data_IF_981619582632
#
_entry.id   IF_981619582632
#
_cell.length_a   1.000
_cell.length_b   1.000
_cell.length_c   1.000
_cell.angle_alpha   90.00
_cell.angle_beta   90.00
_cell.angle_gamma   90.00
#
_symmetry.space_group_name_H-M   'P 1'
#
loop_
_entity.id
_entity.type
_entity.pdbx_description
1 polymer ?
#
# COMPACT_ATOMS: atom_id res chain seq x y z
N UNK A 1 -2.45 2.16 -1.81
CA UNK A 1 -2.58 3.27 -2.48
C UNK A 1 -2.86 3.47 -4.09
N UNK A 2 -3.94 4.00 -4.43
CA UNK A 2 -3.68 4.06 -5.99
C UNK A 2 -2.92 5.48 -6.26
N UNK A 3 -2.55 5.96 -7.42
CA UNK A 3 -2.28 6.92 -7.84
C UNK A 3 -3.44 8.46 -7.77
N UNK A 4 -4.43 8.05 -7.82
CA UNK A 4 -6.01 9.35 -7.52
C UNK A 4 -5.79 9.14 -6.17
N UNK A 5 -5.09 8.34 -5.22
CA UNK A 5 -5.20 8.81 -3.53
C UNK A 5 -3.87 9.82 -2.77
N UNK A 6 -2.84 10.14 -3.73
CA UNK A 6 -1.93 10.50 -3.09
C UNK A 6 -2.20 12.04 -2.11
N UNK A 7 -3.84 12.81 -2.77
CA UNK A 7 -3.77 13.63 -1.72
C UNK A 7 -3.91 13.14 0.02
N UNK A 8 -4.99 12.13 -0.05
CA UNK A 8 -5.03 11.46 1.15
C UNK A 8 -4.48 11.08 2.04
N UNK A 9 -3.35 10.18 0.75
CA UNK A 9 -1.74 9.22 1.48
C UNK A 9 -1.29 10.74 2.23
N UNK A 10 -1.04 11.42 1.34
CA UNK A 10 -0.07 13.00 1.98
C UNK A 10 -0.74 13.36 3.16
N UNK A 11 -1.94 13.58 2.87
CA UNK A 11 -2.59 14.25 4.18
C UNK A 11 -2.80 13.04 5.72
N UNK A 12 -2.61 11.38 5.15
CA UNK A 12 -2.34 10.61 6.53
C UNK A 12 -0.66 11.02 6.61
N UNK A 13 0.04 11.44 5.92
CA UNK A 13 1.57 11.58 6.34
C UNK A 13 1.87 12.60 6.85
N UNK A 14 0.98 13.72 7.02
CA UNK A 14 1.27 15.05 7.76
C UNK A 14 0.70 15.38 8.85
N UNK A 15 -0.60 14.56 9.25
CA UNK A 15 -1.55 15.22 10.41
C UNK A 15 -1.32 13.78 11.19
N UNK A 16 -1.08 13.71 12.29
CA UNK A 16 -1.27 13.05 13.40
C UNK A 16 -2.66 12.54 13.75
N UNK A 17 -3.13 11.57 13.99
CA UNK A 17 -4.54 10.41 14.45
C UNK A 17 -4.80 11.11 15.18
N UNK A 18 -3.57 11.51 16.69
CA UNK A 18 -3.75 11.62 18.07
C UNK A 18 -4.93 12.79 18.22
N UNK A 19 -5.06 13.99 17.43
CA UNK A 19 -5.90 15.07 17.12
C UNK A 19 -6.64 15.17 16.05
N UNK A 20 -6.49 14.38 14.77
CA UNK A 20 -7.46 14.44 13.91
C UNK A 20 -8.23 12.96 13.75
N UNK A 21 -9.46 12.70 13.46
CA UNK A 21 -9.76 11.47 12.77
C UNK A 21 -9.67 11.78 11.22
N UNK A 22 -8.82 10.79 10.91
CA UNK A 22 -7.98 10.71 9.63
C UNK A 22 -9.24 9.81 8.58
N UNK A 23 -10.20 9.06 8.52
CA UNK A 23 -11.10 8.33 8.29
C UNK A 23 -11.90 9.42 7.62
N UNK A 24 -12.55 9.73 8.63
CA UNK A 24 -13.96 10.61 8.34
C UNK A 24 -12.99 12.13 7.46
N UNK A 25 -11.79 12.54 7.92
CA UNK A 25 -11.36 13.59 7.12
C UNK A 25 -11.03 13.65 5.68
N UNK A 26 -10.79 12.31 5.65
CA UNK A 26 -10.08 11.65 4.39
C UNK A 26 -11.18 11.40 3.21
N UNK A 27 -12.63 10.91 4.30
CA UNK A 27 -13.89 9.96 3.80
C UNK A 27 -13.46 8.43 3.07
N UNK A 28 -12.33 8.33 4.18
CA UNK A 28 -12.23 6.79 3.73
C UNK A 28 -13.51 5.56 4.63
N UNK A 29 -13.74 4.66 3.74
CA UNK A 29 -14.30 3.57 4.32
C UNK A 29 -13.85 2.69 4.90
N UNK A 30 -13.86 1.38 6.06
CA UNK A 30 -13.45 1.14 6.72
C UNK A 30 -13.61 -0.30 6.68
N UNK A 31 -13.26 -1.62 6.18
CA UNK A 31 -13.52 -2.76 6.58
C UNK A 31 -12.46 -3.76 7.54
N UNK A 32 -12.94 -4.82 8.05
CA UNK A 32 -11.96 -5.61 8.83
C UNK A 32 -11.90 -6.86 8.49
N UNK A 33 -10.67 -7.48 8.35
CA UNK A 33 -10.47 -8.84 7.71
C UNK A 33 -10.93 -9.84 9.07
N UNK A 34 -10.04 -10.49 8.89
CA UNK A 34 -10.28 -11.92 9.91
C UNK A 34 -9.01 -11.01 11.28
N UNK A 35 -8.82 -10.18 11.26
CA UNK A 35 -8.20 -9.41 12.83
C UNK A 35 -9.00 -8.47 12.79
N UNK A 36 -10.02 -8.78 14.18
CA UNK A 36 -10.95 -7.35 14.50
C UNK A 36 -9.99 -6.29 14.94
N UNK A 37 -8.80 -6.16 14.82
CA UNK A 37 -8.11 -4.83 15.77
C UNK A 37 -7.37 -4.18 14.59
N UNK A 38 -7.33 -4.40 13.40
CA UNK A 38 -6.65 -4.15 12.05
C UNK A 38 -7.42 -3.40 10.81
N UNK A 39 -7.92 -2.07 11.26
CA UNK A 39 -8.62 -1.57 9.84
C UNK A 39 -8.08 -1.43 8.79
N UNK A 40 -9.00 -1.91 7.44
CA UNK A 40 -8.03 -1.97 6.47
C UNK A 40 -8.98 -0.37 5.26
N UNK A 41 -8.46 -0.15 4.57
CA UNK A 41 -9.01 1.16 3.49
C UNK A 41 -10.41 0.02 2.24
N UNK A 42 -11.23 0.53 2.07
CA UNK A 42 -11.97 0.03 1.19
C UNK A 42 -11.43 0.31 -0.07
N UNK A 43 -11.37 1.60 -0.28
CA UNK A 43 -10.63 2.76 -1.23
C UNK A 43 -9.48 2.25 -1.82
N UNK A 44 -8.34 1.36 -0.81
CA UNK A 44 -7.20 0.90 -1.31
C UNK A 44 -7.28 -0.27 -2.00
N UNK A 45 -6.48 -0.30 -3.14
CA UNK A 45 -6.93 -1.32 -4.34
C UNK A 45 -6.12 -2.67 -3.64
N UNK A 46 -5.14 -2.72 -2.99
CA UNK A 46 -4.34 -3.83 -2.09
C UNK A 46 -4.82 -2.94 -0.49
N UNK A 47 -4.72 -4.30 0.32
CA UNK A 47 -4.45 -4.11 1.10
C UNK A 47 -3.83 -5.58 2.03
N UNK A 48 -3.04 -5.53 2.57
CA UNK A 48 -2.17 -6.60 3.57
C UNK A 48 -2.86 -6.29 4.88
N UNK A 49 -3.19 -7.32 5.44
CA UNK A 49 -4.02 -8.21 6.88
C UNK A 49 -2.56 -8.72 7.73
N UNK A 50 -2.30 -7.96 8.14
CA UNK A 50 -0.79 -8.67 9.07
C UNK A 50 -0.79 -8.71 10.76
N UNK A 51 -0.60 -10.04 11.49
CA UNK A 51 -0.18 -10.24 12.70
C UNK A 51 1.42 -9.91 12.90
N UNK A 52 1.27 -9.11 13.62
CA UNK A 52 2.81 -8.34 14.60
C UNK A 52 3.37 -9.78 14.72
N UNK A 53 4.56 -10.24 14.47
CA UNK A 53 5.58 -11.06 14.88
C UNK A 53 6.52 -10.78 16.09
N UNK A 54 7.61 -9.62 15.78
CA UNK A 54 8.07 -8.93 16.13
C UNK A 54 8.17 -7.59 16.13
N UNK A 55 8.36 -6.57 17.17
CA UNK A 55 9.13 -5.31 17.19
C UNK A 55 10.49 -5.14 17.24
N UNK A 56 11.38 -4.42 16.47
CA UNK A 56 13.15 -4.35 16.72
C UNK A 56 13.19 -2.93 16.65
N UNK A 57 13.37 -2.56 18.20
CA UNK A 57 13.68 -0.90 18.19
C UNK A 57 14.77 -0.46 17.52
N UNK A 58 15.01 0.38 17.05
CA UNK A 58 16.07 1.00 16.21
C UNK A 58 16.20 1.99 16.95
N UNK A 59 17.46 3.21 16.57
CA UNK A 59 17.67 4.29 17.26
C UNK A 59 16.60 5.45 16.91
N UNK A 60 15.96 6.00 15.80
CA UNK A 60 15.59 6.68 15.03
C UNK A 60 13.84 6.53 15.20
N UNK A 61 13.37 4.89 14.79
CA UNK A 61 12.27 4.37 14.47
C UNK A 61 12.60 2.99 14.73
N UNK A 62 11.30 2.83 15.17
CA UNK A 62 11.40 0.58 15.26
C UNK A 62 10.67 -0.21 13.59
N UNK A 63 11.05 -1.19 13.70
CA UNK A 63 10.78 -1.89 12.58
C UNK A 63 9.85 -2.96 12.93
N UNK A 64 8.85 -3.04 12.27
CA UNK A 64 7.72 -4.31 12.74
C UNK A 64 7.69 -5.38 12.02
N UNK A 65 8.03 -7.01 12.10
CA UNK A 65 7.75 -7.38 11.16
C UNK A 65 6.78 -8.34 11.72
N UNK A 66 5.91 -8.30 10.69
CA UNK A 66 4.66 -9.56 10.52
C UNK A 66 4.38 -10.39 9.56
N UNK A 67 3.60 -11.48 9.98
CA UNK A 67 2.79 -12.07 9.35
C UNK A 67 1.77 -11.53 8.09
N UNK A 68 1.87 -11.70 6.88
CA UNK A 68 0.62 -11.19 6.50
C UNK A 68 -0.43 -12.93 6.48
N UNK A 69 -1.44 -12.18 7.24
CA UNK A 69 -2.56 -13.27 7.21
C UNK A 69 -4.25 -13.91 6.20
N UNK A 70 -3.52 -12.45 5.66
CA UNK A 70 -4.98 -12.58 4.25
C UNK A 70 -4.26 -11.35 3.10
N UNK A 71 -4.49 -11.39 2.08
CA UNK A 71 -4.38 -9.72 0.70
C UNK A 71 -5.51 -9.98 0.39
N UNK A 72 -6.26 -8.41 0.65
CA UNK A 72 -7.21 -8.17 -0.20
C UNK A 72 -7.17 -7.27 -1.41
N UNK A 73 -7.61 -7.69 -2.53
CA UNK A 73 -7.59 -7.22 -3.71
C UNK A 73 -8.68 -6.95 -4.40
N UNK A 74 -8.96 -5.83 -5.15
CA UNK A 74 -10.32 -5.38 -5.16
C UNK A 74 -10.37 -5.98 -6.95
N UNK A 75 -11.76 -6.87 -7.29
CA UNK A 75 -12.11 -7.25 -8.06
C UNK A 75 -11.32 -7.01 -9.27
N UNK A 76 -11.48 -5.65 -9.92
CA UNK A 76 -10.88 -4.74 -11.17
C UNK A 76 -9.32 -5.01 -11.41
N UNK A 77 -8.67 -5.35 -9.80
CA UNK A 77 -6.90 -5.25 -9.89
C UNK A 77 -6.55 -6.92 -9.74
N UNK A 78 -7.28 -7.98 -10.55
CA UNK A 78 -6.85 -8.83 -11.05
C UNK A 78 -6.49 -9.36 -12.22
N UNK A 79 -5.49 -9.85 -12.38
CA UNK A 79 -5.43 -10.27 -14.08
C UNK A 79 -6.52 -12.03 -14.50
N UNK A 80 -6.28 -12.38 -15.30
CA UNK A 80 -7.23 -13.91 -15.78
C UNK A 80 -7.04 -14.99 -14.79
N UNK A 81 -5.28 -14.69 -14.24
CA UNK A 81 -4.95 -15.51 -13.42
C UNK A 81 -4.87 -15.77 -11.93
N UNK A 82 -5.48 -14.43 -11.66
CA UNK A 82 -5.65 -14.23 -9.99
C UNK A 82 -4.42 -13.44 -9.44
N UNK A 83 -3.63 -13.09 -10.41
CA UNK A 83 -2.45 -12.15 -10.12
C UNK A 83 -3.10 -11.25 -9.95
N UNK A 84 -2.17 -9.94 -9.26
CA UNK A 84 -2.14 -8.69 -8.89
C UNK A 84 -1.62 -8.04 -10.34
N UNK A 85 -2.79 -6.83 -10.77
CA UNK A 85 -2.28 -6.25 -12.21
C UNK A 85 -2.10 -4.91 -12.15
N UNK A 86 -0.76 -4.79 -11.54
CA UNK A 86 -0.59 -3.28 -11.07
C UNK A 86 -0.81 -2.11 -11.72
N UNK A 87 -0.92 -2.42 -13.33
CA UNK A 87 -1.41 -1.33 -14.43
C UNK A 87 -2.89 -1.25 -13.84
N UNK A 88 -4.02 -2.09 -13.42
CA UNK A 88 -5.01 -1.59 -12.57
C UNK A 88 -5.43 -0.91 -11.57
N UNK A 89 -3.84 -1.58 -10.38
CA UNK A 89 -3.89 -1.16 -9.09
C UNK A 89 -3.46 0.19 -9.10
N UNK A 90 -2.21 0.75 -9.96
CA UNK A 90 -1.79 1.91 -10.15
C UNK A 90 -0.98 2.44 -9.54
N UNK A 91 -0.08 1.99 -8.68
CA UNK A 91 0.35 2.64 -7.41
C UNK A 91 1.00 3.83 -7.55
N UNK A 92 0.95 4.40 -6.21
CA UNK A 92 2.02 5.60 -6.06
C UNK A 92 3.74 5.20 -5.46
N UNK A 93 4.46 5.44 -5.93
CA UNK A 93 5.84 5.33 -5.56
C UNK A 93 6.30 6.93 -4.84
N UNK A 94 7.06 6.89 -3.76
CA UNK A 94 7.45 7.94 -3.26
C UNK A 94 8.82 8.09 -3.11
N UNK A 95 9.59 9.03 -4.03
CA UNK A 95 10.31 9.80 -4.24
C UNK A 95 11.09 10.13 -3.36
N UNK A 96 11.50 10.67 -2.52
CA UNK A 96 12.39 11.50 -1.18
C UNK A 96 13.55 12.43 -1.69
N UNK A 97 14.37 11.81 -1.82
CA UNK A 97 15.75 12.76 -1.85
C UNK A 97 15.99 12.55 -3.95
N UNK A 98 15.98 13.55 -4.38
CA UNK A 98 15.64 14.83 -3.82
C UNK A 98 14.51 15.94 -4.07
N UNK A 99 13.20 15.11 -4.65
CA UNK A 99 12.26 16.01 -5.22
C UNK A 99 11.03 15.66 -4.15
N UNK A 100 10.93 14.94 -3.61
CA UNK A 100 9.97 14.57 -2.21
C UNK A 100 8.49 14.67 -2.66
N UNK A 101 8.52 13.54 -3.96
CA UNK A 101 7.38 13.89 -5.05
C UNK A 101 6.58 12.54 -5.06
N UNK A 102 6.00 12.11 -5.33
CA UNK A 102 4.45 10.74 -5.63
C UNK A 102 4.37 10.95 -7.25
N UNK A 103 4.77 9.18 -7.68
CA UNK A 103 4.87 9.33 -9.04
C UNK A 103 3.90 8.15 -9.35
N UNK A 104 2.90 8.11 -10.14
CA UNK A 104 1.99 6.87 -10.60
C UNK A 104 3.72 5.70 -10.85
N UNK A 105 3.28 4.26 -10.88
CA UNK A 105 4.19 3.56 -11.44
C UNK A 105 4.31 2.98 -12.79
N UNK A 106 5.00 3.32 -13.76
CA UNK A 106 5.22 3.26 -15.02
C UNK A 106 4.75 1.85 -15.94
N UNK A 107 4.91 1.65 -16.92
CA UNK A 107 4.87 0.62 -17.75
C UNK A 107 5.85 -0.47 -17.11
N UNK A 108 5.78 -1.72 -17.56
CA UNK A 108 6.61 -2.74 -17.45
C UNK A 108 7.59 -2.56 -18.33
N UNK A 109 9.05 -2.83 -18.09
CA UNK A 109 9.50 -2.85 -19.08
C UNK A 109 10.70 -4.25 -19.12
N UNK A 110 10.78 -5.54 -18.54
CA UNK A 110 10.94 -6.42 -19.16
C UNK A 110 10.27 -7.15 -17.81
N UNK A 111 10.02 -9.00 -18.13
CA UNK A 111 10.38 -9.93 -17.72
C UNK A 111 11.43 -10.25 -16.83
N UNK A 112 11.16 -10.45 -15.16
CA UNK A 112 12.32 -10.74 -14.26
C UNK A 112 12.56 -12.27 -14.64
N UNK A 113 13.51 -12.76 -14.06
CA UNK A 113 14.42 -13.74 -14.34
C UNK A 113 14.23 -14.61 -15.45
N UNK A 114 14.04 -13.99 -17.01
CA UNK A 114 13.36 -13.84 -18.73
C UNK A 114 14.26 -13.40 -19.10
N UNK A 115 14.21 -12.02 -18.90
CA UNK A 115 15.07 -10.92 -20.40
C UNK A 115 16.28 -11.05 -20.61
N UNK A 116 17.02 -11.98 -18.95
CA UNK A 116 18.53 -11.65 -19.37
C UNK A 116 18.59 -13.15 -20.02
N UNK A 117 18.21 -13.77 -20.39
CA UNK A 117 18.63 -15.23 -21.22
C UNK A 117 18.19 -15.16 -22.57
N UNK A 118 18.50 -13.93 -22.85
CA UNK A 118 18.69 -13.31 -24.26
C UNK A 118 20.03 -12.50 -24.56
N UNK A 119 21.09 -12.32 -23.93
CA UNK A 119 21.99 -11.87 -23.84
C UNK A 119 23.11 -13.20 -24.58
#
# INVERSE_FOLDING_TARGET
PSDGQAREVDFCGVKSGANVDKVARCGFKVFRGVLEHAPLVEQCPVNLECRVRQIVELNSHCLVIAEVVETHVSDGCLNAKGAIDFAAVKPIVFLDNPTGMYHGLGDAVAKAFKVGLEL
#
